data_IF_360110311252
#
_entry.id   IF_360110311252
#
_cell.length_a   1.000
_cell.length_b   1.000
_cell.length_c   1.000
_cell.angle_alpha   90.00
_cell.angle_beta   90.00
_cell.angle_gamma   90.00
#
_symmetry.space_group_name_H-M   'P 1'
#
loop_
_entity.id
_entity.type
_entity.pdbx_description
1 polymer ?
#
# COMPACT_ATOMS: atom_id res chain seq x y z
N UNK A 1 -17.19 -4.11 -22.10
CA UNK A 1 -16.05 -4.60 -21.34
C UNK A 1 -14.68 -3.84 -22.35
N UNK A 2 -14.91 -4.79 -22.90
CA UNK A 2 -13.25 -4.99 -24.11
C UNK A 2 -12.79 -3.82 -24.53
N UNK A 3 -13.72 -2.84 -24.72
CA UNK A 3 -13.59 -1.11 -25.49
C UNK A 3 -13.26 -0.32 -24.94
N UNK A 4 -13.76 -0.85 -23.50
CA UNK A 4 -13.19 0.85 -22.04
C UNK A 4 -11.95 0.42 -22.00
N UNK A 5 -10.71 -0.63 -22.86
CA UNK A 5 -8.96 -0.91 -22.17
C UNK A 5 -8.93 -0.28 -23.81
N UNK A 6 -9.46 0.01 -24.48
CA UNK A 6 -8.33 0.96 -25.97
C UNK A 6 -8.36 2.02 -25.51
N UNK A 7 -6.61 2.75 -26.12
CA UNK A 7 -6.92 4.11 -26.03
C UNK A 7 -7.57 5.12 -27.35
N UNK A 8 -6.87 6.41 -26.89
CA UNK A 8 -8.01 7.27 -28.29
C UNK A 8 -6.77 7.13 -29.54
N UNK A 9 -5.61 6.57 -29.00
CA UNK A 9 -4.79 5.94 -30.40
C UNK A 9 -4.91 4.68 -30.52
N UNK A 10 -5.88 3.68 -30.02
CA UNK A 10 -5.81 2.54 -30.23
C UNK A 10 -7.16 2.89 -31.62
N UNK A 11 -7.90 3.44 -31.02
CA UNK A 11 -9.36 3.74 -32.43
C UNK A 11 -8.73 4.95 -33.32
N UNK A 12 -8.10 5.58 -33.22
CA UNK A 12 -7.40 6.00 -34.20
C UNK A 12 -6.61 4.87 -35.09
N UNK A 13 -5.48 4.01 -34.90
CA UNK A 13 -5.11 3.28 -35.65
C UNK A 13 -6.15 1.77 -36.10
N UNK A 14 -7.24 2.14 -35.66
CA UNK A 14 -8.60 0.91 -36.33
C UNK A 14 -9.61 1.66 -37.17
N UNK A 15 -8.99 2.83 -37.90
CA UNK A 15 -9.77 4.00 -38.45
C UNK A 15 -9.00 4.34 -39.45
N UNK A 16 -7.86 4.25 -39.18
CA UNK A 16 -6.81 4.51 -40.25
C UNK A 16 -6.14 3.22 -40.70
N UNK A 17 -5.92 2.34 -40.51
CA UNK A 17 -5.34 0.99 -41.08
C UNK A 17 -6.86 -0.07 -41.55
N UNK A 18 -6.29 -0.37 -42.77
CA UNK A 18 -7.37 -1.57 -43.71
C UNK A 18 -7.01 -2.46 -42.68
N UNK A 19 -7.29 -2.61 -42.06
CA UNK A 19 -7.72 -4.20 -40.79
C UNK A 19 -9.00 -4.71 -41.62
N UNK A 20 -8.40 -5.76 -42.21
CA UNK A 20 -9.62 -6.61 -42.68
C UNK A 20 -10.64 -7.09 -41.51
N UNK A 21 -11.75 -6.80 -41.81
CA UNK A 21 -12.51 -6.89 -41.34
C UNK A 21 -13.03 -8.44 -40.34
N UNK A 22 -12.41 -9.65 -40.97
CA UNK A 22 -11.80 -10.54 -40.26
C UNK A 22 -11.43 -10.45 -38.93
N UNK A 23 -10.30 -9.59 -38.77
CA UNK A 23 -9.67 -10.28 -37.83
C UNK A 23 -9.91 -8.90 -36.59
N UNK A 24 -10.89 -7.92 -36.80
CA UNK A 24 -10.86 -6.92 -35.90
C UNK A 24 -11.16 -7.38 -34.64
N UNK A 25 -12.24 -8.21 -34.15
CA UNK A 25 -12.65 -8.79 -32.56
C UNK A 25 -11.03 -9.24 -32.17
N UNK A 26 -10.33 -10.07 -32.77
CA UNK A 26 -8.84 -10.19 -32.31
C UNK A 26 -8.20 -8.95 -32.08
N UNK A 27 -7.68 -8.37 -32.87
CA UNK A 27 -6.61 -7.15 -32.76
C UNK A 27 -7.14 -6.86 -31.22
N UNK A 28 -8.78 -6.16 -31.48
CA UNK A 28 -9.25 -5.68 -30.01
C UNK A 28 -8.58 -6.02 -28.86
N UNK A 29 -9.04 -7.65 -28.94
CA UNK A 29 -9.18 -8.16 -27.61
C UNK A 29 -7.77 -8.13 -27.00
N UNK A 30 -6.44 -8.46 -28.21
CA UNK A 30 -5.46 -8.28 -27.95
C UNK A 30 -4.50 -6.90 -27.81
N UNK A 31 -5.40 -5.66 -28.34
CA UNK A 31 -4.86 -4.78 -27.86
C UNK A 31 -5.27 -4.37 -26.48
N UNK A 32 -6.83 -4.77 -25.94
CA UNK A 32 -6.98 -4.38 -24.83
C UNK A 32 -6.17 -5.05 -23.88
N UNK A 33 -5.49 -6.70 -23.94
CA UNK A 33 -5.31 -7.10 -22.79
C UNK A 33 -3.50 -6.42 -22.64
N UNK A 34 -3.13 -6.17 -24.19
CA UNK A 34 -1.85 -5.31 -23.55
C UNK A 34 -1.50 -4.28 -23.11
N UNK A 35 -2.88 -3.51 -23.09
CA UNK A 35 -3.19 -1.85 -22.11
C UNK A 35 -3.84 -1.99 -21.11
N UNK A 36 -3.82 -3.41 -20.66
CA UNK A 36 -4.52 -3.84 -19.42
C UNK A 36 -2.78 -3.88 -18.51
N UNK A 37 -2.18 -4.63 -19.13
CA UNK A 37 -0.79 -5.24 -18.93
C UNK A 37 0.23 -3.93 -18.67
N UNK A 38 0.13 -2.75 -19.76
CA UNK A 38 0.63 -1.64 -19.39
C UNK A 38 -0.07 -0.50 -18.20
N UNK A 39 -1.23 -0.74 -18.07
CA UNK A 39 -1.57 -0.18 -16.88
C UNK A 39 -1.53 -0.76 -15.62
N UNK A 40 -1.40 -2.48 -15.37
CA UNK A 40 -0.87 -2.41 -13.93
C UNK A 40 0.51 -1.81 -13.66
N UNK A 41 1.73 -1.69 -14.71
CA UNK A 41 3.36 -1.34 -14.67
C UNK A 41 2.59 -0.03 -14.30
N UNK A 42 1.78 0.44 -15.21
CA UNK A 42 1.58 2.72 -14.63
C UNK A 42 1.57 2.81 -13.71
N UNK A 43 0.38 2.17 -12.78
CA UNK A 43 0.28 2.06 -11.52
C UNK A 43 1.24 1.54 -10.50
N UNK A 44 2.09 0.97 -10.93
CA UNK A 44 3.36 0.89 -9.79
C UNK A 44 4.35 1.81 -10.21
N UNK A 45 3.95 2.81 -10.93
CA UNK A 45 5.11 4.07 -11.19
C UNK A 45 4.65 5.18 -10.88
N UNK A 46 5.42 6.17 -9.77
CA UNK A 46 4.80 7.42 -9.46
C UNK A 46 6.08 8.38 -10.01
N UNK A 47 5.21 9.58 -10.65
CA UNK A 47 6.22 10.50 -11.04
C UNK A 47 6.37 11.66 -10.45
N UNK A 48 7.55 12.36 -9.89
CA UNK A 48 7.90 13.58 -9.31
C UNK A 48 6.68 14.37 -9.06
N UNK A 49 6.85 14.80 -7.71
CA UNK A 49 5.75 16.00 -7.48
C UNK A 49 5.53 16.93 -8.05
N UNK A 50 6.54 17.35 -8.41
CA UNK A 50 7.04 18.62 -9.03
C UNK A 50 7.68 18.19 -10.85
N UNK A 51 6.90 18.23 -11.74
CA UNK A 51 7.39 18.57 -13.13
C UNK A 51 8.08 19.99 -13.83
N UNK A 52 8.70 19.71 -13.80
CA UNK A 52 9.74 20.94 -14.17
C UNK A 52 9.78 21.19 -15.33
N UNK A 53 10.29 19.90 -16.02
CA UNK A 53 10.48 19.60 -17.17
C UNK A 53 10.04 18.47 -18.45
N UNK A 54 10.12 18.40 -19.49
CA UNK A 54 9.57 17.36 -20.30
C UNK A 54 10.50 15.78 -20.13
N UNK A 55 12.14 15.79 -19.50
CA UNK A 55 12.99 14.98 -18.86
C UNK A 55 12.33 14.16 -17.78
N UNK A 56 12.00 15.38 -16.76
CA UNK A 56 10.96 14.68 -15.68
C UNK A 56 9.94 13.07 -16.05
N UNK A 57 9.26 13.22 -17.02
CA UNK A 57 8.35 12.19 -17.82
C UNK A 57 9.22 11.01 -17.55
N UNK A 58 10.69 10.79 -17.72
CA UNK A 58 11.42 9.96 -17.83
C UNK A 58 11.87 9.00 -16.37
N UNK A 59 11.70 10.56 -15.68
CA UNK A 59 12.06 9.78 -13.94
C UNK A 59 11.22 9.01 -13.36
N UNK A 60 11.00 7.81 -13.40
CA UNK A 60 10.08 6.80 -12.69
C UNK A 60 10.32 6.65 -11.17
N UNK A 61 9.76 7.35 -9.98
CA UNK A 61 10.24 6.96 -8.87
C UNK A 61 9.35 5.72 -8.74
N UNK A 62 10.06 4.55 -8.36
CA UNK A 62 9.37 3.44 -7.93
C UNK A 62 9.15 4.18 -6.43
N UNK A 63 7.39 3.76 -6.18
CA UNK A 63 6.91 3.91 -4.91
C UNK A 63 8.03 2.99 -4.04
N UNK A 64 8.91 3.42 -3.85
CA UNK A 64 9.97 2.79 -2.16
C UNK A 64 8.78 2.91 -1.11
N UNK A 65 7.83 2.84 -0.65
CA UNK A 65 7.19 2.93 0.54
C UNK A 65 8.06 3.27 2.04
N UNK A 66 8.74 4.13 2.33
CA UNK A 66 9.44 4.25 3.39
C UNK A 66 8.61 4.15 4.18
N UNK A 67 8.00 3.07 5.41
CA UNK A 67 7.33 3.05 6.30
C UNK A 67 7.60 4.19 6.76
N UNK A 68 6.87 5.41 8.20
CA UNK A 68 7.77 5.83 8.79
C UNK A 68 7.39 5.18 10.57
N UNK A 69 8.37 5.06 10.47
CA UNK A 69 8.63 4.61 12.10
C UNK A 69 8.62 5.78 12.88
N UNK A 70 7.89 5.08 14.06
CA UNK A 70 7.66 6.12 15.16
C UNK A 70 8.14 5.95 16.40
N UNK A 71 9.05 6.02 17.85
CA UNK A 71 9.40 5.85 18.33
C UNK A 71 10.61 5.46 18.52
N UNK A 72 11.34 5.00 19.89
CA UNK A 72 12.75 4.43 19.36
C UNK A 72 12.55 2.94 20.17
N UNK A 73 11.76 2.64 20.56
CA UNK A 73 11.64 0.94 21.13
C UNK A 73 11.90 0.00 19.92
N UNK A 74 12.10 -1.39 20.85
CA UNK A 74 11.64 -2.22 19.74
C UNK A 74 10.81 -3.32 20.93
N UNK A 75 10.05 -4.07 20.16
CA UNK A 75 9.08 -4.86 20.67
C UNK A 75 8.97 -5.87 19.84
N UNK A 76 8.62 -7.19 20.72
CA UNK A 76 8.58 -8.60 20.57
C UNK A 76 7.59 -8.93 20.57
N UNK A 77 5.94 -9.37 19.63
CA UNK A 77 4.84 -9.77 20.75
C UNK A 77 4.09 -10.50 19.75
N UNK A 78 2.58 -11.41 19.96
CA UNK A 78 1.96 -11.91 19.27
C UNK A 78 1.44 -10.61 18.20
N UNK A 79 0.98 -10.91 16.64
CA UNK A 79 -0.07 -10.09 16.03
C UNK A 79 -1.17 -10.04 16.05
N UNK A 80 -1.47 -9.04 15.80
CA UNK A 80 -3.65 -9.31 15.35
C UNK A 80 -3.81 -8.56 13.88
N UNK A 81 -4.44 -9.02 13.37
CA UNK A 81 -4.53 -8.24 11.56
C UNK A 81 -6.64 -7.80 12.34
N UNK A 82 -6.50 -6.56 11.98
CA UNK A 82 -7.78 -5.72 12.39
C UNK A 82 -8.56 -5.10 10.86
N UNK A 83 -9.51 -6.07 10.60
CA UNK A 83 -10.12 -5.48 9.38
C UNK A 83 -11.22 -4.94 9.74
N UNK A 84 -11.83 -4.22 8.57
CA UNK A 84 -12.99 -2.53 9.17
C UNK A 84 -14.04 -2.85 10.21
N UNK A 85 -14.39 -4.16 10.89
CA UNK A 85 -15.32 -4.30 11.22
C UNK A 85 -14.88 -5.28 12.16
N UNK A 86 -14.06 -5.88 12.11
CA UNK A 86 -13.39 -7.06 13.54
C UNK A 86 -13.27 -5.77 14.70
N UNK A 87 -13.52 -5.83 15.99
CA UNK A 87 -12.59 -5.21 16.75
C UNK A 87 -12.75 -4.71 18.29
N UNK A 88 -13.62 -5.01 18.51
CA UNK A 88 -14.29 -4.05 20.34
C UNK A 88 -14.00 -5.44 21.37
N UNK A 89 -13.96 -7.00 21.06
CA UNK A 89 -14.34 -7.73 21.67
C UNK A 89 -12.76 -8.49 21.67
N UNK A 90 -12.34 -8.09 21.25
CA UNK A 90 -10.82 -8.52 20.62
C UNK A 90 -9.81 -8.34 21.97
N UNK A 91 -8.79 -9.33 22.38
CA UNK A 91 -7.66 -9.11 23.48
C UNK A 91 -6.49 -8.10 22.86
N UNK A 92 -6.17 -7.10 22.78
CA UNK A 92 -4.69 -6.50 22.38
C UNK A 92 -4.03 -6.47 23.15
N UNK A 93 -4.10 -6.55 23.94
CA UNK A 93 -3.32 -6.14 25.14
C UNK A 93 -2.24 -6.72 25.21
N UNK A 94 -0.64 -5.89 25.04
CA UNK A 94 0.03 -6.62 24.88
C UNK A 94 1.16 -7.17 23.19
N UNK A 95 0.14 -6.51 22.64
CA UNK A 95 0.02 -7.08 21.13
C UNK A 95 0.31 -5.98 19.99
N UNK A 96 0.93 -6.12 19.03
CA UNK A 96 1.35 -5.70 17.84
C UNK A 96 0.24 -5.65 17.32
N UNK A 97 -0.79 -4.33 16.97
CA UNK A 97 -1.61 -4.36 16.29
C UNK A 97 -1.89 -3.85 14.26
N UNK A 98 -2.33 -4.93 13.70
CA UNK A 98 -2.49 -4.73 11.72
C UNK A 98 -3.23 -3.96 11.53
N UNK A 99 -3.29 -2.64 11.38
CA UNK A 99 -4.44 -2.28 10.58
C UNK A 99 -4.05 -1.25 8.93
N UNK A 100 -5.43 -1.64 7.99
CA UNK A 100 -4.61 -1.23 6.83
C UNK A 100 -4.95 0.07 6.86
N UNK A 101 -5.12 1.27 7.41
CA UNK A 101 -4.92 2.66 7.23
C UNK A 101 -4.87 3.25 8.48
N UNK A 102 -3.85 4.53 8.68
CA UNK A 102 -3.94 5.19 9.95
C UNK A 102 -4.91 6.45 10.13
N UNK A 103 -5.93 5.80 10.21
CA UNK A 103 -7.13 6.82 10.03
C UNK A 103 -7.62 6.85 11.39
N UNK A 104 -8.57 8.18 12.19
CA UNK A 104 -9.17 8.50 13.55
C UNK A 104 -10.22 7.38 13.54
N UNK A 105 -10.86 7.09 13.11
CA UNK A 105 -11.47 5.51 13.69
C UNK A 105 -11.04 4.37 14.38
N UNK A 106 -9.56 4.17 14.25
CA UNK A 106 -8.71 3.49 14.76
C UNK A 106 -8.35 4.07 16.61
N UNK A 107 -8.54 5.16 16.83
CA UNK A 107 -7.95 6.10 18.37
C UNK A 107 -8.24 5.46 19.40
N UNK A 108 -9.09 4.41 19.61
CA UNK A 108 -9.69 2.90 20.77
C UNK A 108 -8.14 2.61 20.88
N UNK A 109 -7.64 1.82 19.90
CA UNK A 109 -6.83 1.18 20.23
C UNK A 109 -5.50 1.77 21.14
N UNK A 110 -5.41 2.91 21.22
CA UNK A 110 -4.55 3.94 22.32
C UNK A 110 -4.85 3.40 24.09
N UNK A 111 -6.06 3.23 23.42
CA UNK A 111 -6.88 2.80 24.81
C UNK A 111 -6.31 1.07 25.35
N UNK A 112 -5.80 0.60 24.68
CA UNK A 112 -5.86 -0.83 24.85
C UNK A 112 -4.73 -1.78 25.06
N UNK A 113 -4.07 -0.31 25.43
CA UNK A 113 -2.36 -1.30 26.05
C UNK A 113 -1.62 -2.26 24.66
N UNK A 114 -2.07 -1.71 23.61
CA UNK A 114 -1.21 -2.59 22.16
C UNK A 114 0.26 -2.02 22.33
N UNK A 115 1.27 -3.30 22.31
CA UNK A 115 2.58 -3.23 22.48
C UNK A 115 3.25 -2.38 20.89
N UNK A 116 2.41 -2.36 20.24
CA UNK A 116 3.01 -1.68 18.90
C UNK A 116 1.72 -1.69 18.01
N UNK A 117 1.83 -0.95 16.83
CA UNK A 117 1.13 -0.49 15.80
C UNK A 117 2.18 -0.49 14.13
N UNK A 118 1.04 -1.27 13.23
CA UNK A 118 1.37 -1.24 12.11
C UNK A 118 0.73 -0.67 11.38
N UNK A 119 0.74 0.03 10.30
CA UNK A 119 -0.35 0.28 9.21
C UNK A 119 -0.12 -0.03 7.91
N UNK A 120 -0.81 -0.33 6.70
CA UNK A 120 -0.73 -0.55 5.58
C UNK A 120 -0.29 0.78 5.05
N UNK A 121 -1.41 2.09 4.88
CA UNK A 121 -1.22 2.77 4.60
C UNK A 121 -1.02 4.13 5.62
N UNK A 122 -0.68 5.03 5.17
CA UNK A 122 -0.54 6.30 6.15
C UNK A 122 0.90 7.54 5.64
N UNK A 123 0.72 8.49 6.45
CA UNK A 123 1.91 9.26 6.45
C UNK A 123 2.28 9.53 7.90
N UNK A 124 3.72 10.02 7.59
CA UNK A 124 3.83 10.55 9.05
C UNK A 124 3.24 11.71 9.97
N UNK A 125 2.27 12.16 8.92
CA UNK A 125 1.32 13.36 9.68
C UNK A 125 0.14 12.60 9.93
N UNK A 126 0.19 11.18 9.68
CA UNK A 126 -1.27 10.95 10.06
C UNK A 126 -1.52 11.01 11.47
N UNK A 127 -3.48 10.86 11.68
CA UNK A 127 -3.70 10.97 12.96
C UNK A 127 -3.04 10.35 13.97
N UNK A 128 -3.05 8.64 13.54
CA UNK A 128 -2.36 7.55 14.28
C UNK A 128 -0.63 7.60 14.39
N UNK A 129 -0.10 8.39 13.59
CA UNK A 129 1.70 8.31 13.38
C UNK A 129 1.68 9.60 14.60
N UNK A 130 0.87 10.47 14.71
CA UNK A 130 0.90 11.47 15.61
C UNK A 130 0.45 10.91 17.73
N UNK A 131 -0.16 9.93 17.67
CA UNK A 131 -0.96 9.19 18.33
C UNK A 131 0.22 8.53 19.30
N UNK A 132 0.70 7.42 18.08
CA UNK A 132 1.87 6.46 18.17
C UNK A 132 3.08 7.28 19.11
N UNK A 133 3.19 8.57 18.52
CA UNK A 133 4.34 9.65 19.18
C UNK A 133 3.81 9.61 20.35
N UNK A 134 2.85 10.53 20.43
CA UNK A 134 2.20 10.54 22.05
C UNK A 134 2.00 9.61 23.44
N UNK A 135 2.07 8.75 22.61
CA UNK A 135 1.81 7.42 23.80
C UNK A 135 3.13 6.88 24.09
N UNK A 136 4.55 7.33 23.10
CA UNK A 136 6.04 6.50 22.92
C UNK A 136 5.45 4.80 22.44
N UNK A 137 4.63 4.75 21.48
CA UNK A 137 3.94 3.36 20.75
C UNK A 137 5.13 3.22 20.20
N UNK A 138 6.00 2.30 19.77
CA UNK A 138 6.22 1.74 18.96
C UNK A 138 5.38 1.33 17.45
N UNK A 139 5.62 2.53 16.02
CA UNK A 139 5.17 1.78 15.20
C UNK A 139 5.85 2.12 13.75
N UNK A 140 4.82 1.56 12.93
CA UNK A 140 5.53 1.42 11.70
C UNK A 140 4.30 1.99 10.47
N UNK A 141 4.38 3.11 10.28
CA UNK A 141 3.11 3.89 9.45
C UNK A 141 3.10 4.01 8.11
N UNK A 142 2.28 3.14 7.02
CA UNK A 142 2.55 3.34 5.77
C UNK A 142 3.12 2.12 4.97
N UNK A 143 3.80 0.82 5.73
CA UNK A 143 4.96 0.18 5.41
C UNK A 143 4.45 -0.16 4.02
N UNK A 144 3.23 0.05 3.08
CA UNK A 144 2.79 -0.08 1.79
C UNK A 144 2.25 -1.79 1.86
N UNK A 145 1.40 -1.99 0.75
CA UNK A 145 0.49 -3.29 0.21
C UNK A 145 1.36 -4.17 0.88
N UNK A 146 2.55 -4.48 0.02
CA UNK A 146 3.27 -5.53 -0.73
C UNK A 146 4.04 -6.54 0.83
N UNK A 147 4.67 -5.55 1.30
CA UNK A 147 4.98 -5.42 2.35
C UNK A 147 4.05 -5.93 3.96
N UNK A 148 2.73 -5.41 3.80
CA UNK A 148 2.01 -5.51 4.93
C UNK A 148 1.49 -7.23 4.63
N UNK A 149 1.07 -7.35 3.33
CA UNK A 149 0.53 -8.54 2.96
C UNK A 149 1.63 -9.64 3.04
N UNK A 150 2.85 -9.34 3.04
CA UNK A 150 3.82 -10.52 3.77
C UNK A 150 3.98 -10.59 5.37
N UNK A 151 3.40 -10.02 6.07
CA UNK A 151 3.05 -10.00 7.32
C UNK A 151 2.03 -11.12 7.54
N UNK A 152 1.23 -10.95 6.66
CA UNK A 152 -0.20 -12.18 6.21
C UNK A 152 0.24 -13.30 6.81
N UNK A 153 -0.57 -13.84 8.14
CA UNK A 153 0.04 -15.37 8.81
C UNK A 153 1.15 -15.23 9.47
N UNK A 154 1.65 -14.50 9.77
CA UNK A 154 2.59 -14.32 10.96
C UNK A 154 1.94 -14.44 12.41
N UNK A 155 2.56 -15.15 13.24
CA UNK A 155 1.87 -15.41 15.07
C UNK A 155 2.22 -14.12 16.01
N UNK A 156 3.78 -14.30 15.64
CA UNK A 156 4.81 -13.17 16.08
C UNK A 156 5.58 -12.46 14.92
N UNK A 157 5.92 -11.25 15.78
CA UNK A 157 6.46 -9.64 14.98
C UNK A 157 7.57 -8.99 15.61
N UNK A 158 8.35 -9.00 15.56
CA UNK A 158 9.38 -8.11 15.78
C UNK A 158 9.24 -6.54 14.84
N UNK A 159 9.09 -5.78 16.37
CA UNK A 159 8.86 -4.13 15.16
C UNK A 159 10.05 -3.65 16.24
N UNK A 160 11.10 -2.87 15.64
CA UNK A 160 12.34 -2.18 15.52
C UNK A 160 11.98 -0.84 15.15
N UNK A 161 11.69 -0.09 16.02
CA UNK A 161 11.30 1.76 15.50
C UNK A 161 12.50 2.04 15.53
N UNK A 162 13.82 1.84 15.96
CA UNK A 162 15.29 2.24 16.15
C UNK A 162 15.71 2.51 14.93
N UNK A 163 15.78 0.43 14.43
CA UNK A 163 16.56 0.27 13.51
C UNK A 163 15.70 0.06 12.27
N UNK A 164 14.22 0.82 12.13
CA UNK A 164 13.49 0.88 11.08
C UNK A 164 13.21 -0.23 10.36
N UNK A 165 13.21 -1.34 11.23
CA UNK A 165 12.79 -3.34 10.81
C UNK A 165 11.68 -3.22 11.44
N UNK A 166 10.90 -4.50 10.94
CA UNK A 166 10.04 -5.51 11.22
C UNK A 166 10.45 -6.75 10.64
N UNK A 167 10.23 -7.85 11.36
CA UNK A 167 10.68 -8.89 11.33
C UNK A 167 9.33 -9.90 11.90
N UNK A 168 9.00 -10.81 10.85
CA UNK A 168 8.75 -12.20 11.44
C UNK A 168 9.28 -12.99 11.77
N UNK A 169 8.80 -13.63 13.03
CA UNK A 169 9.63 -14.65 14.34
C UNK A 169 8.94 -15.78 13.92
N UNK A 170 7.46 -16.45 14.20
CA UNK A 170 6.58 -17.03 14.04
C UNK A 170 5.71 -16.75 12.90
#
# INVERSE_FOLDING_TARGET
ETLSQLSIEDLRLLRNSRVYTSNVSEWVRSRAKENQQGAEVIKMLELPPLLSSADDFSVFLYPITHANYIGSGSVTAACVYLEQNQGIELDLEGKIVLIPQADPGHDWLFGRNIAGLITMYGGANSHMAIRAAEFSLPAAIGIGETHYRSLAGAIELELNASQRVIRVIH
#
